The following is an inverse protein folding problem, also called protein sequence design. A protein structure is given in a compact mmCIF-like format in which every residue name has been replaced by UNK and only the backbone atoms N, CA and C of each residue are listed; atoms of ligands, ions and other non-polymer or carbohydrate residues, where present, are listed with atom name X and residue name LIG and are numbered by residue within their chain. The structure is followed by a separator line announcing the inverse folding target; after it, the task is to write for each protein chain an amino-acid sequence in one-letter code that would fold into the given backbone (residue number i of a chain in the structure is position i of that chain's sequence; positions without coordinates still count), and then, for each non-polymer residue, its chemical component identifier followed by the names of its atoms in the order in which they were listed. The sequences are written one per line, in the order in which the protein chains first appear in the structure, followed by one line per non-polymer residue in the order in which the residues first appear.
data_IF_898785900828
#
_entry.id   IF_898785900828
#
_cell.length_a   1.000
_cell.length_b   1.000
_cell.length_c   1.000
_cell.angle_alpha   90.00
_cell.angle_beta   90.00
_cell.angle_gamma   90.00
#
_symmetry.space_group_name_H-M   'P 1'
#
loop_
_entity.id
_entity.type
_entity.pdbx_description
1 polymer ?
#
# COMPACT_ATOMS: atom_id res chain seq x y z
N UNK A 1 4.14 -18.53 -51.40
CA UNK A 1 4.29 -18.05 -50.55
C UNK A 1 5.43 -18.19 -49.65
N UNK A 2 6.38 -17.97 -49.95
CA UNK A 2 7.92 -18.02 -49.07
C UNK A 2 7.79 -17.40 -47.95
N UNK A 3 7.99 -18.66 -46.83
CA UNK A 3 7.75 -18.44 -45.10
C UNK A 3 8.74 -16.68 -44.88
N UNK A 4 7.65 -15.87 -44.30
CA UNK A 4 8.70 -14.00 -43.66
C UNK A 4 8.92 -14.43 -42.53
N UNK A 5 9.34 -15.42 -41.99
CA UNK A 5 9.98 -16.41 -40.72
C UNK A 5 11.28 -16.64 -41.13
N UNK A 6 12.35 -15.78 -40.40
CA UNK A 6 14.13 -15.95 -40.41
C UNK A 6 13.48 -16.18 -39.26
N UNK A 7 14.74 -17.32 -38.70
CA UNK A 7 14.91 -17.74 -36.90
C UNK A 7 16.53 -16.81 -37.53
N UNK A 8 16.38 -15.52 -36.14
CA UNK A 8 17.46 -15.27 -35.79
C UNK A 8 18.67 -16.19 -34.83
N UNK A 9 19.23 -16.80 -35.45
CA UNK A 9 20.88 -17.49 -34.92
C UNK A 9 20.21 -18.02 -33.46
N UNK A 10 20.25 -19.56 -33.24
CA UNK A 10 20.62 -20.52 -32.10
C UNK A 10 21.34 -19.64 -31.25
N UNK A 11 21.49 -18.29 -31.33
CA UNK A 11 23.15 -17.90 -30.34
C UNK A 11 22.38 -17.24 -29.29
N UNK A 12 21.34 -17.15 -29.40
CA UNK A 12 20.54 -16.38 -27.89
C UNK A 12 21.16 -17.35 -26.39
N UNK A 13 22.45 -17.48 -26.42
CA UNK A 13 22.59 -17.79 -24.75
C UNK A 13 23.11 -16.88 -24.02
N UNK A 14 22.31 -15.92 -24.01
CA UNK A 14 22.65 -15.05 -22.70
C UNK A 14 22.04 -16.21 -21.18
N UNK A 15 23.73 -16.57 -20.99
CA UNK A 15 23.28 -17.22 -19.85
C UNK A 15 23.42 -15.98 -18.27
N UNK A 16 22.07 -16.27 -17.95
CA UNK A 16 21.61 -15.89 -16.74
C UNK A 16 22.33 -16.49 -15.56
N UNK A 17 22.72 -16.21 -14.24
CA UNK A 17 22.65 -16.03 -12.97
C UNK A 17 22.12 -15.98 -12.26
N UNK A 18 21.14 -15.02 -12.39
CA UNK A 18 19.45 -14.79 -11.63
C UNK A 18 18.55 -14.50 -12.51
N UNK A 19 16.96 -15.02 -12.39
CA UNK A 19 15.77 -14.47 -12.75
C UNK A 19 15.26 -14.05 -11.92
N UNK A 20 14.77 -12.64 -12.10
CA UNK A 20 13.90 -12.27 -10.90
C UNK A 20 12.63 -11.99 -11.83
N UNK A 21 11.63 -12.44 -10.77
CA UNK A 21 10.51 -12.60 -11.44
C UNK A 21 9.53 -11.39 -10.46
N UNK A 22 8.94 -10.56 -11.56
CA UNK A 22 8.19 -8.99 -11.04
C UNK A 22 8.92 -8.55 -10.73
N UNK A 23 8.96 -7.35 -11.63
CA UNK A 23 9.21 -5.59 -11.15
C UNK A 23 8.78 -4.30 -10.72
N UNK A 24 8.44 -4.98 -9.62
CA UNK A 24 7.74 -4.03 -8.15
C UNK A 24 9.27 -3.41 -7.62
N UNK A 25 8.67 -3.33 -6.69
CA UNK A 25 9.99 -2.48 -5.96
C UNK A 25 11.12 -3.21 -5.25
N UNK A 26 10.22 -4.63 -4.94
CA UNK A 26 11.30 -5.86 -4.47
C UNK A 26 12.11 -6.17 -5.43
N UNK A 27 11.68 -6.60 -6.55
CA UNK A 27 12.17 -7.24 -7.84
C UNK A 27 13.42 -6.15 -8.86
N UNK A 28 12.81 -5.00 -8.67
CA UNK A 28 13.50 -3.60 -9.38
C UNK A 28 15.18 -3.86 -8.21
N UNK A 29 14.75 -3.66 -6.60
CA UNK A 29 15.58 -3.67 -6.22
C UNK A 29 16.50 -4.75 -5.44
N UNK A 30 16.16 -5.90 -5.92
CA UNK A 30 16.95 -7.20 -5.90
C UNK A 30 17.79 -7.25 -7.19
N UNK A 31 17.11 -7.55 -8.28
CA UNK A 31 18.01 -6.89 -9.25
C UNK A 31 19.03 -6.18 -9.64
N UNK A 32 18.83 -4.75 -9.34
CA UNK A 32 19.94 -3.94 -8.89
C UNK A 32 21.06 -4.03 -8.20
N UNK A 33 20.74 -4.66 -6.70
CA UNK A 33 21.63 -5.20 -5.91
C UNK A 33 22.95 -6.05 -6.55
N UNK A 34 21.97 -7.42 -7.04
CA UNK A 34 22.01 -8.18 -7.59
C UNK A 34 23.22 -8.13 -8.70
N UNK A 35 22.77 -7.14 -10.06
CA UNK A 35 23.80 -6.39 -10.75
C UNK A 35 24.96 -5.59 -10.23
N UNK A 36 24.51 -4.74 -9.76
CA UNK A 36 25.97 -3.30 -9.56
C UNK A 36 26.34 -4.29 -8.28
N UNK A 37 25.79 -4.85 -6.97
CA UNK A 37 27.17 -5.07 -5.82
C UNK A 37 27.50 -6.62 -6.20
N UNK A 38 26.86 -7.65 -7.22
CA UNK A 38 27.92 -8.90 -7.11
C UNK A 38 27.79 -9.07 -8.26
N UNK A 39 27.82 -8.42 -9.57
CA UNK A 39 28.32 -8.48 -10.75
C UNK A 39 27.51 -9.86 -11.41
N UNK A 40 25.94 -10.29 -11.18
CA UNK A 40 25.91 -11.10 -11.81
C UNK A 40 24.75 -10.83 -12.61
N UNK A 41 24.88 -11.59 -13.88
CA UNK A 41 23.93 -11.22 -15.30
C UNK A 41 22.58 -11.50 -14.76
N UNK A 42 21.29 -10.69 -14.73
CA UNK A 42 20.28 -10.61 -14.20
C UNK A 42 19.41 -10.48 -15.15
N UNK A 43 18.06 -11.51 -15.69
CA UNK A 43 17.17 -11.36 -16.00
C UNK A 43 15.67 -11.19 -15.67
N UNK A 44 15.16 -10.06 -15.39
CA UNK A 44 13.98 -9.47 -15.25
C UNK A 44 12.83 -8.92 -15.66
N UNK A 45 12.17 -10.34 -15.47
CA UNK A 45 10.77 -10.88 -16.01
C UNK A 45 9.49 -9.54 -15.64
N UNK A 46 8.68 -9.00 -16.29
CA UNK A 46 7.79 -8.12 -15.45
C UNK A 46 6.20 -9.28 -16.44
N UNK A 47 5.01 -9.51 -15.54
CA UNK A 47 4.15 -9.87 -16.15
C UNK A 47 2.90 -8.98 -17.17
N UNK A 48 3.38 -7.83 -16.43
CA UNK A 48 2.33 -6.44 -16.84
C UNK A 48 3.82 -5.58 -18.11
N UNK A 49 2.73 -4.83 -18.77
CA UNK A 49 3.22 -3.89 -19.61
C UNK A 49 4.04 -2.91 -18.74
N UNK A 50 4.07 -2.84 -17.62
CA UNK A 50 4.55 -1.77 -16.77
C UNK A 50 5.61 -2.02 -15.26
N UNK A 51 6.17 -1.42 -14.57
CA UNK A 51 7.10 -1.43 -13.71
C UNK A 51 6.03 -0.75 -12.58
N UNK A 52 6.39 -1.36 -11.58
CA UNK A 52 6.08 -0.73 -9.95
C UNK A 52 4.84 -1.43 -9.33
N UNK A 53 4.51 -2.56 -9.72
CA UNK A 53 3.57 -3.52 -9.35
C UNK A 53 2.41 -2.65 -8.67
N UNK A 54 2.18 -3.26 -7.46
CA UNK A 54 0.70 -2.51 -6.40
C UNK A 54 1.37 -0.91 -6.12
N UNK A 55 2.08 -0.18 -6.88
CA UNK A 55 2.67 1.28 -6.58
C UNK A 55 2.47 1.66 -8.29
N UNK A 56 1.72 2.01 -8.93
CA UNK A 56 1.63 2.91 -9.84
C UNK A 56 0.72 4.39 -10.23
N UNK A 57 1.14 5.05 -11.05
CA UNK A 57 0.37 6.38 -11.43
C UNK A 57 -0.59 6.18 -12.32
N UNK A 58 -1.86 6.53 -12.30
CA UNK A 58 -2.42 6.68 -13.72
C UNK A 58 -2.65 8.20 -14.09
N UNK A 59 -2.82 8.67 -15.41
CA UNK A 59 -2.45 10.04 -15.82
C UNK A 59 -4.54 10.41 -16.07
N UNK A 60 -5.36 11.23 -15.80
CA UNK A 60 -6.13 11.59 -15.91
C UNK A 60 -6.33 12.99 -15.36
N UNK A 61 -7.39 13.87 -16.46
CA UNK A 61 -7.76 15.36 -15.96
C UNK A 61 -6.44 16.30 -15.91
N UNK A 62 -4.95 15.65 -17.26
CA UNK A 62 -4.15 16.50 -16.62
C UNK A 62 -3.17 15.99 -15.15
N UNK A 63 -3.34 15.58 -14.66
CA UNK A 63 -2.80 15.58 -13.58
C UNK A 63 -2.44 13.74 -13.39
N UNK A 64 -1.78 13.70 -11.83
CA UNK A 64 -1.16 12.31 -11.70
C UNK A 64 -1.82 11.65 -10.29
N UNK A 65 -2.53 10.63 -10.91
CA UNK A 65 -3.16 9.44 -9.57
C UNK A 65 -2.85 8.77 -9.04
N UNK A 66 -1.97 8.57 -7.73
CA UNK A 66 -1.62 7.34 -7.09
C UNK A 66 -2.96 6.11 -6.74
N UNK A 67 -2.38 5.17 -7.63
CA UNK A 67 -3.42 3.93 -7.60
C UNK A 67 -3.06 3.13 -6.43
N UNK A 68 -2.37 2.84 -6.00
CA UNK A 68 -1.73 1.72 -5.05
C UNK A 68 -0.79 2.80 -3.95
N UNK A 69 0.78 2.13 -3.58
CA UNK A 69 1.38 2.52 -2.35
C UNK A 69 1.33 4.22 -2.82
N UNK A 70 0.84 4.89 -2.01
CA UNK A 70 1.12 6.39 -2.08
C UNK A 70 1.68 7.61 -0.85
N UNK A 71 1.96 6.95 0.16
CA UNK A 71 2.39 7.60 1.81
C UNK A 71 3.25 7.18 1.62
N UNK A 72 4.25 7.78 2.23
CA UNK A 72 5.69 7.66 2.47
C UNK A 72 6.27 8.29 3.28
N UNK A 73 7.41 8.45 4.57
CA UNK A 73 7.47 9.13 5.51
C UNK A 73 9.10 8.57 6.00
N UNK A 74 9.44 9.55 6.23
CA UNK A 74 11.27 9.58 6.90
C UNK A 74 11.41 8.06 8.11
N UNK A 75 10.56 7.67 8.43
CA UNK A 75 10.27 6.48 9.40
C UNK A 75 10.70 5.02 8.74
N UNK A 76 10.13 4.94 7.66
CA UNK A 76 10.44 4.01 6.16
C UNK A 76 12.18 4.29 6.02
N UNK A 77 13.00 3.90 6.37
CA UNK A 77 14.33 3.68 6.25
C UNK A 77 14.57 3.19 4.74
N UNK A 78 14.33 2.40 4.54
CA UNK A 78 14.64 1.91 3.34
C UNK A 78 14.17 2.50 1.74
N UNK A 79 12.60 2.98 2.22
CA UNK A 79 12.18 3.77 1.37
C UNK A 79 13.13 5.31 0.94
N UNK A 80 13.05 5.63 2.15
CA UNK A 80 13.97 6.95 2.04
C UNK A 80 15.14 7.05 2.03
N UNK A 81 16.12 6.19 2.20
CA UNK A 81 17.72 5.81 1.57
C UNK A 81 17.31 5.94 0.14
N UNK A 82 16.23 4.84 -0.38
CA UNK A 82 15.94 5.27 -2.00
C UNK A 82 15.78 6.57 -2.58
N UNK A 83 14.14 7.24 -2.23
CA UNK A 83 14.67 8.93 -2.40
C UNK A 83 15.47 9.47 -2.23
N UNK A 84 16.79 9.34 -1.26
CA UNK A 84 17.18 10.35 -1.14
C UNK A 84 18.74 10.30 -2.18
N UNK A 85 18.86 8.40 -2.78
CA UNK A 85 19.84 8.13 -3.46
C UNK A 85 19.82 8.62 -4.86
N UNK A 86 18.36 8.89 -4.90
CA UNK A 86 17.84 9.57 -6.62
C UNK A 86 17.37 10.65 -6.74
N UNK A 87 17.93 11.31 -5.08
CA UNK A 87 17.05 12.91 -5.48
C UNK A 87 15.67 13.42 -5.51
N UNK A 88 14.89 12.41 -4.89
CA UNK A 88 13.13 11.96 -5.10
C UNK A 88 12.87 12.65 -3.66
N UNK A 89 13.66 13.13 -2.35
CA UNK A 89 12.98 14.08 -1.36
C UNK A 89 12.34 15.41 -1.22
N UNK A 90 13.05 15.59 -2.39
CA UNK A 90 12.90 17.34 -3.39
C UNK A 90 11.58 17.06 -3.86
N UNK A 91 10.75 16.21 -4.12
CA UNK A 91 9.32 16.14 -4.90
C UNK A 91 8.68 16.01 -4.18
N UNK A 92 8.37 15.67 -2.97
CA UNK A 92 7.56 15.16 -1.90
C UNK A 92 6.52 16.24 -2.04
N UNK A 93 5.45 15.70 -2.56
CA UNK A 93 4.07 16.42 -2.25
C UNK A 93 3.27 16.47 -1.46
N UNK A 94 3.37 17.44 -0.03
CA UNK A 94 2.22 17.46 1.14
C UNK A 94 1.31 16.78 0.98
N UNK A 95 0.62 16.09 1.37
CA UNK A 95 -0.84 15.86 1.41
C UNK A 95 -1.90 17.29 2.86
N UNK A 96 -2.57 18.04 2.06
CA UNK A 96 -2.88 18.49 3.06
C UNK A 96 -4.00 18.36 3.79
N UNK A 97 -4.39 17.87 5.04
CA UNK A 97 -5.31 17.26 5.65
C UNK A 97 -5.62 15.84 5.78
N UNK A 98 -5.66 15.42 7.17
CA UNK A 98 -6.21 14.44 7.94
C UNK A 98 -7.34 15.48 8.59
N UNK A 99 -8.47 14.75 8.45
CA UNK A 99 -9.39 14.87 8.66
C UNK A 99 -9.12 14.57 10.30
N UNK A 100 -9.66 15.25 11.82
CA UNK A 100 -9.42 15.09 12.61
C UNK A 100 -9.36 13.29 12.63
N UNK A 101 -8.59 13.10 13.50
CA UNK A 101 -8.09 11.83 13.70
C UNK A 101 -9.41 11.21 14.89
N UNK A 102 -10.38 10.30 14.14
CA UNK A 102 -11.15 9.26 15.03
C UNK A 102 -10.52 7.78 15.44
N UNK A 103 -10.18 7.91 16.96
CA UNK A 103 -9.60 6.77 17.27
C UNK A 103 -10.83 6.07 17.37
N UNK A 104 -10.78 4.87 16.60
CA UNK A 104 -12.04 3.60 16.19
C UNK A 104 -11.67 2.57 16.58
N UNK A 105 -12.24 1.30 17.61
CA UNK A 105 -12.07 -0.15 17.74
C UNK A 105 -12.82 -0.71 16.72
N UNK A 106 -12.35 -1.48 15.86
CA UNK A 106 -13.35 -2.61 15.50
C UNK A 106 -13.45 -3.91 16.42
N UNK A 107 -14.87 -4.28 17.28
CA UNK A 107 -15.15 -5.18 17.93
C UNK A 107 -14.82 -6.43 16.88
N UNK A 108 -14.63 -7.46 17.35
CA UNK A 108 -14.56 -8.94 16.72
C UNK A 108 -16.12 -9.14 16.56
N UNK A 109 -16.46 -9.68 15.21
CA UNK A 109 -17.98 -10.52 15.47
C UNK A 109 -19.13 -9.13 14.43
N UNK A 110 -18.49 -8.13 13.57
CA UNK A 110 -19.09 -7.04 12.73
C UNK A 110 -20.27 -6.55 13.39
N UNK A 111 -19.72 -6.12 14.66
CA UNK A 111 -20.25 -5.05 15.35
C UNK A 111 -20.12 -3.84 15.04
N UNK A 112 -20.81 -2.76 15.40
CA UNK A 112 -20.24 -1.46 15.07
C UNK A 112 -19.25 -0.43 15.78
N UNK A 113 -18.19 0.40 14.59
CA UNK A 113 -17.43 0.37 14.96
C UNK A 113 -17.42 1.36 16.62
N UNK A 114 -16.68 1.16 17.55
CA UNK A 114 -16.67 2.39 18.41
C UNK A 114 -15.52 3.16 18.93
N UNK A 115 -16.49 4.09 18.74
CA UNK A 115 -15.29 5.72 18.92
C UNK A 115 -14.64 5.72 19.88
N UNK A 116 -13.59 6.22 19.77
CA UNK A 116 -12.82 6.56 21.31
C UNK A 116 -12.93 8.23 21.59
N UNK A 117 -14.19 8.90 21.96
CA UNK A 117 -14.15 10.26 22.86
C UNK A 117 -12.85 10.72 23.82
N UNK A 118 -12.67 9.96 24.87
CA UNK A 118 -11.27 10.38 25.55
C UNK A 118 -9.90 9.41 25.06
N UNK A 119 -9.29 10.06 24.07
CA UNK A 119 -8.09 9.53 23.66
C UNK A 119 -7.23 9.34 24.77
N UNK A 120 -6.99 9.70 25.19
CA UNK A 120 -5.88 10.04 26.49
C UNK A 120 -5.85 9.47 27.59
N UNK A 121 -7.16 9.19 27.87
CA UNK A 121 -7.77 7.85 29.11
C UNK A 121 -7.30 6.68 28.67
N UNK A 122 -8.22 6.37 27.09
CA UNK A 122 -7.70 5.36 26.46
C UNK A 122 -6.33 5.05 26.56
N UNK A 123 -5.51 6.02 25.78
CA UNK A 123 -4.21 5.22 25.43
C UNK A 123 -3.75 4.98 26.96
N UNK A 124 -3.83 5.96 27.98
CA UNK A 124 -3.37 5.76 29.46
C UNK A 124 -3.75 3.99 29.89
N UNK A 125 -5.10 3.53 29.58
CA UNK A 125 -5.60 2.86 29.69
C UNK A 125 -4.56 1.40 28.94
N UNK A 126 -4.43 1.74 27.16
CA UNK A 126 -3.74 0.74 26.40
C UNK A 126 -2.25 0.81 27.00
N UNK A 127 -1.72 1.64 27.75
CA UNK A 127 -0.24 1.52 28.08
C UNK A 127 -0.38 1.19 29.46
N UNK A 128 -1.56 0.88 30.42
CA UNK A 128 -1.39 0.06 31.66
C UNK A 128 -1.39 -1.26 31.50
N UNK A 129 -2.40 -1.74 30.65
CA UNK A 129 -2.58 -3.17 29.96
C UNK A 129 -1.17 -3.42 29.70
N UNK A 130 -0.89 -2.70 28.52
CA UNK A 130 0.63 -3.31 27.77
C UNK A 130 1.78 -2.98 28.54
N UNK A 131 1.96 -2.54 29.78
CA UNK A 131 2.66 -2.96 30.73
C UNK A 131 2.50 -3.92 31.73
N UNK A 132 1.41 -4.36 32.00
CA UNK A 132 1.09 -5.29 32.62
C UNK A 132 1.12 -6.79 31.23
N UNK A 133 0.66 -6.48 30.06
CA UNK A 133 1.36 -7.44 29.23
C UNK A 133 2.37 -7.76 28.71
N UNK A 134 3.54 -6.76 28.54
CA UNK A 134 4.61 -6.78 28.08
C UNK A 134 5.74 -6.70 29.07
N UNK A 135 5.10 -6.42 30.30
CA UNK A 135 6.11 -6.69 31.55
C UNK A 135 6.14 -8.05 31.92
N UNK A 136 7.57 -8.40 31.39
CA UNK A 136 8.50 -9.73 32.01
C UNK A 136 9.36 -9.02 32.85
N UNK A 137 9.15 -9.90 34.13
CA UNK A 137 10.42 -9.74 35.22
C UNK A 137 10.29 -7.84 35.05
N UNK A 138 9.80 -7.47 35.22
CA UNK A 138 9.87 -5.89 36.40
C UNK A 138 10.82 -4.91 35.29
N UNK A 139 10.66 -5.14 33.90
CA UNK A 139 11.45 -4.58 32.81
C UNK A 139 10.14 -3.57 31.69
N UNK A 140 9.79 -2.67 31.90
CA UNK A 140 9.32 -1.93 31.07
C UNK A 140 8.94 -1.94 29.99
N UNK A 141 8.34 -1.98 28.92
CA UNK A 141 7.62 -1.97 27.40
C UNK A 141 9.02 -0.78 26.75
N UNK A 142 9.19 -0.12 27.03
CA UNK A 142 10.43 0.61 26.50
C UNK A 142 11.86 0.21 26.15
N UNK A 143 11.69 -0.70 27.56
CA UNK A 143 13.30 -2.11 27.66
C UNK A 143 12.85 -2.89 26.43
N UNK A 144 11.45 -3.53 26.15
CA UNK A 144 11.19 -4.94 25.63
C UNK A 144 10.62 -4.88 24.54
N UNK A 145 9.57 -3.45 23.79
CA UNK A 145 8.85 -3.85 22.99
C UNK A 145 8.89 -3.80 21.44
N UNK A 146 8.65 -5.35 20.96
CA UNK A 146 8.34 -4.97 19.58
C UNK A 146 6.96 -5.33 19.03
N UNK A 147 6.27 -4.19 18.43
CA UNK A 147 4.87 -4.63 17.26
C UNK A 147 3.69 -4.94 17.81
N UNK A 148 2.54 -4.08 17.33
CA UNK A 148 1.30 -4.74 16.56
C UNK A 148 0.69 -3.56 15.94
N UNK A 149 -0.10 -3.15 14.55
CA UNK A 149 -0.51 -2.49 13.99
C UNK A 149 -1.85 -3.40 12.65
N UNK A 150 -2.69 -2.28 13.19
CA UNK A 150 -4.20 -2.39 12.13
C UNK A 150 -4.33 -2.91 10.80
N UNK A 151 -5.64 -3.10 9.86
CA UNK A 151 -5.88 -3.39 8.84
C UNK A 151 -6.80 -2.46 8.18
N UNK A 152 -6.35 -2.21 6.53
CA UNK A 152 -7.59 -1.42 6.06
C UNK A 152 -7.87 -1.52 4.50
N UNK A 153 -8.32 -1.26 3.57
CA UNK A 153 -8.55 -1.79 2.30
C UNK A 153 -8.96 -0.66 1.23
N UNK A 154 -7.98 -1.05 -0.22
CA UNK A 154 -8.22 -0.15 -1.51
C UNK A 154 -8.48 1.27 -1.44
N UNK A 155 -7.58 2.05 -2.26
CA UNK A 155 -7.45 3.08 -2.22
C UNK A 155 -8.36 3.76 -3.73
N UNK A 156 -9.34 4.90 -3.50
CA UNK A 156 -10.08 5.26 -4.81
C UNK A 156 -9.73 6.30 -4.31
N UNK A 157 -9.48 7.46 -6.51
CA UNK A 157 -9.56 8.81 -6.24
C UNK A 157 -10.16 9.71 -6.59
N UNK A 158 -10.89 10.57 -6.08
CA UNK A 158 -11.72 11.52 -6.03
C UNK A 158 -11.90 12.76 -6.58
N UNK A 159 -12.76 13.31 -7.78
CA UNK A 159 -12.40 14.99 -8.21
C UNK A 159 -13.61 15.44 -7.41
N UNK A 160 -13.78 16.63 -6.53
CA UNK A 160 -14.66 17.32 -5.85
C UNK A 160 -14.30 18.93 -6.62
N UNK A 161 -15.58 19.24 -6.43
CA UNK A 161 -15.99 21.05 -6.48
C UNK A 161 -15.65 21.27 -5.34
N UNK A 162 -14.52 22.16 -4.86
CA UNK A 162 -14.23 23.17 -3.86
C UNK A 162 -13.69 22.67 -2.66
N UNK A 163 -13.09 23.91 -1.64
CA UNK A 163 -12.26 23.76 -0.95
C UNK A 163 -12.55 23.46 0.56
N UNK A 164 -13.53 23.01 1.19
CA UNK A 164 -13.68 22.62 2.69
C UNK A 164 -13.42 21.08 2.88
N UNK A 165 -13.05 21.25 4.22
CA UNK A 165 -12.85 19.89 5.10
C UNK A 165 -14.24 18.70 5.02
N UNK A 166 -13.14 17.39 5.00
CA UNK A 166 -14.32 16.26 4.73
C UNK A 166 -14.51 15.79 5.69
N UNK A 167 -16.12 15.09 5.94
CA UNK A 167 -16.30 14.29 6.89
C UNK A 167 -16.14 12.67 6.85
N UNK A 168 -16.47 12.08 7.74
CA UNK A 168 -16.08 10.53 7.95
C UNK A 168 -17.17 9.76 8.35
N UNK A 169 -18.34 9.27 7.30
CA UNK A 169 -19.42 7.92 7.31
C UNK A 169 -19.88 7.28 6.45
N UNK A 170 -19.84 5.85 6.22
CA UNK A 170 -20.11 4.98 5.07
C UNK A 170 -19.58 3.89 5.03
N UNK A 171 -20.08 3.41 3.88
CA UNK A 171 -19.38 2.70 2.85
C UNK A 171 -17.39 2.80 2.37
N UNK A 172 -17.16 4.30 2.34
CA UNK A 172 -16.20 4.87 2.52
C UNK A 172 -15.25 5.68 3.31
N UNK A 173 -14.37 5.17 3.06
CA UNK A 173 -13.51 6.23 4.68
C UNK A 173 -12.64 7.86 3.78
N UNK A 174 -12.68 8.64 3.74
CA UNK A 174 -12.06 9.53 3.58
C UNK A 174 -10.63 9.70 4.32
N UNK A 175 -9.77 9.69 3.44
CA UNK A 175 -8.44 10.24 4.11
C UNK A 175 -7.34 11.40 4.00
N UNK A 176 -7.81 11.39 3.05
CA UNK A 176 -7.30 13.44 2.99
C UNK A 176 -7.50 13.69 0.98
N UNK A 177 -7.32 15.46 1.49
CA UNK A 177 -7.41 16.06 0.08
C UNK A 177 -5.36 15.73 -0.61
N UNK A 178 -5.91 15.52 -1.40
CA UNK A 178 -4.68 16.13 -1.96
C UNK A 178 -4.22 16.42 -3.03
N UNK A 179 -4.56 17.20 -3.66
CA UNK A 179 -4.41 18.88 -3.77
C UNK A 179 -5.57 19.54 -4.53
N UNK A 180 -5.45 21.00 -4.54
CA UNK A 180 -6.57 21.89 -5.30
C UNK A 180 -5.67 22.99 -5.68
N UNK A 181 -6.01 22.69 -7.29
CA UNK A 181 -6.06 23.83 -8.42
C UNK A 181 -6.90 24.49 -8.73
N UNK A 182 -7.13 25.26 -9.42
CA UNK A 182 -7.69 26.10 -10.14
C UNK A 182 -8.84 25.18 -10.95
N UNK A 183 -8.98 24.10 -10.95
CA UNK A 183 -9.83 23.11 -11.72
C UNK A 183 -10.83 22.52 -10.75
N UNK A 184 -10.18 22.25 -9.46
CA UNK A 184 -10.65 21.58 -8.38
C UNK A 184 -10.31 20.99 -7.48
N UNK A 185 -10.87 20.58 -6.17
CA UNK A 185 -9.98 19.76 -5.12
C UNK A 185 -10.26 18.15 -5.22
N UNK A 186 -8.90 17.31 -5.05
CA UNK A 186 -8.94 15.69 -5.44
C UNK A 186 -8.75 15.37 -3.72
N UNK A 187 -9.89 13.66 -3.55
CA UNK A 187 -9.84 13.27 -2.39
C UNK A 187 -9.24 12.05 -2.49
N UNK A 188 -8.25 11.59 -1.38
CA UNK A 188 -8.55 9.89 -1.64
C UNK A 188 -9.48 9.63 -0.80
N UNK A 189 -9.78 8.69 -1.30
CA UNK A 189 -10.60 7.46 -0.49
C UNK A 189 -10.75 6.54 -0.28
N UNK A 190 -11.18 5.33 0.59
CA UNK A 190 -10.60 4.40 0.84
C UNK A 190 -11.92 3.40 1.03
N UNK A 191 -11.93 2.36 0.11
CA UNK A 191 -13.48 0.98 0.15
C UNK A 191 -13.18 0.69 1.33
N UNK A 192 -14.10 0.09 2.20
CA UNK A 192 -14.51 -0.82 2.90
C UNK A 192 -14.81 -2.08 2.62
N UNK A 193 -14.21 -3.60 2.96
CA UNK A 193 -14.32 -4.57 2.45
C UNK A 193 -15.75 -5.10 3.19
N UNK A 194 -16.79 -5.83 2.08
CA UNK A 194 -18.45 -5.65 2.08
C UNK A 194 -19.12 -4.55 2.79
N UNK A 195 -18.61 -3.43 2.17
CA UNK A 195 -19.85 -2.65 1.70
C UNK A 195 -19.62 -1.44 0.37
N UNK A 196 -18.47 -1.65 -0.38
CA UNK A 196 -17.74 -1.46 -1.58
C UNK A 196 -17.11 -2.74 -2.28
N UNK A 197 -17.34 -3.13 -2.72
CA UNK A 197 -16.81 -4.38 -3.37
C UNK A 197 -16.58 -4.17 -5.17
N UNK A 198 -17.05 -3.42 -5.47
CA UNK A 198 -16.95 -2.93 -7.04
C UNK A 198 -16.31 -1.35 -7.49
N UNK A 199 -15.36 -0.77 -7.89
CA UNK A 199 -15.16 0.28 -7.54
C UNK A 199 -15.19 0.71 -8.94
N UNK A 200 -15.50 -0.36 -10.09
CA UNK A 200 -16.14 -0.23 -11.09
C UNK A 200 -17.88 0.07 -11.21
N UNK A 201 -18.51 -0.11 -10.19
CA UNK A 201 -20.11 0.24 -9.90
C UNK A 201 -20.17 1.92 -9.48
N UNK A 202 -20.06 2.18 -10.96
CA UNK A 202 -20.43 4.36 -10.40
C UNK A 202 -21.16 4.16 -9.32
N UNK A 203 -22.62 3.88 -9.66
CA UNK A 203 -23.65 4.26 -9.12
C UNK A 203 -23.72 4.29 -7.46
N UNK A 204 -23.06 3.00 -6.92
CA UNK A 204 -22.78 2.61 -6.12
C UNK A 204 -21.14 3.70 -5.04
N UNK A 205 -20.29 3.64 -6.03
CA UNK A 205 -19.60 4.91 -5.50
C UNK A 205 -20.08 5.84 -5.22
N UNK A 206 -21.04 6.66 -6.15
CA UNK A 206 -21.76 7.95 -6.21
C UNK A 206 -22.52 7.41 -4.79
N UNK A 207 -23.50 6.59 -4.51
CA UNK A 207 -24.14 6.91 -3.47
C UNK A 207 -23.58 6.57 -2.13
N UNK A 208 -22.82 5.87 -1.99
CA UNK A 208 -21.58 5.85 -0.73
C UNK A 208 -21.13 7.28 -0.49
N UNK A 209 -20.29 7.93 -1.87
CA UNK A 209 -20.02 9.54 -1.90
C UNK A 209 -20.68 10.42 -1.45
N UNK A 210 -22.04 10.18 -1.93
CA UNK A 210 -23.18 11.42 -1.63
C UNK A 210 -23.56 10.73 -0.24
N UNK A 211 -23.32 9.40 1.05
CA UNK A 211 -23.42 9.42 2.52
C UNK A 211 -22.48 10.65 2.91
N UNK A 212 -21.12 10.19 2.54
CA UNK A 212 -20.29 11.02 2.66
C UNK A 212 -19.95 12.21 2.85
N UNK A 213 -20.63 13.17 1.82
CA UNK A 213 -20.67 14.57 1.18
C UNK A 213 -22.16 14.92 0.18
N UNK A 214 -23.16 14.99 0.83
CA UNK A 214 -24.68 14.98 0.81
C UNK A 214 -24.34 16.75 -0.18
N UNK A 215 -23.95 17.67 0.22
CA UNK A 215 -23.89 18.72 -0.71
C UNK A 215 -22.75 18.79 -1.54
N UNK A 216 -21.84 17.80 -1.86
CA UNK A 216 -20.55 18.26 -2.47
C UNK A 216 -21.10 17.51 -4.31
N UNK A 217 -20.64 17.63 -5.07
CA UNK A 217 -20.85 17.15 -6.45
C UNK A 217 -19.40 16.56 -6.82
N UNK A 218 -19.42 15.36 -6.79
CA UNK A 218 -18.66 14.46 -7.64
C UNK A 218 -18.48 14.82 -8.81
N UNK A 219 -17.62 15.35 -9.73
CA UNK A 219 -16.99 15.51 -11.29
C UNK A 219 -16.54 13.87 -12.31
N UNK A 220 -15.95 12.95 -10.84
CA UNK A 220 -15.61 12.09 -11.70
C UNK A 220 -14.37 11.53 -10.67
N UNK A 221 -14.24 10.06 -10.90
CA UNK A 221 -13.23 9.54 -9.94
C UNK A 221 -12.19 8.24 -10.55
N UNK A 222 -10.88 8.10 -10.34
CA UNK A 222 -10.45 7.05 -10.77
C UNK A 222 -9.81 5.94 -9.95
N UNK A 223 -10.17 4.79 -10.40
CA UNK A 223 -9.77 3.55 -9.31
C UNK A 223 -9.01 2.14 -10.12
N UNK A 224 -8.76 1.52 -9.33
CA UNK A 224 -7.99 0.26 -9.63
C UNK A 224 -8.46 -0.79 -9.06
N UNK A 225 -9.21 -1.83 -9.56
CA UNK A 225 -9.69 -3.00 -8.89
C UNK A 225 -8.59 -4.09 -8.53
N UNK A 226 -7.58 -3.75 -7.42
CA UNK A 226 -6.75 -4.68 -6.90
C UNK A 226 -7.24 -6.17 -6.97
N UNK A 227 -8.48 -6.29 -5.98
CA UNK A 227 -9.16 -7.29 -5.71
C UNK A 227 -8.91 -8.56 -7.05
N UNK A 228 -9.61 -8.20 -7.67
CA UNK A 228 -9.85 -8.35 -9.03
C UNK A 228 -8.86 -8.81 -9.86
N UNK A 229 -7.66 -7.76 -9.86
CA UNK A 229 -6.62 -7.97 -10.45
C UNK A 229 -5.59 -9.01 -10.46
N UNK A 230 -5.70 -10.11 -11.63
CA UNK A 230 -4.92 -11.26 -11.53
C UNK A 230 -3.49 -11.44 -11.36
N UNK A 231 -2.80 -10.54 -11.30
CA UNK A 231 -1.72 -10.18 -11.06
C UNK A 231 -0.87 -9.84 -9.52
N UNK A 232 -2.51 -9.65 -9.12
CA UNK A 232 -2.13 -8.76 -7.27
C UNK A 232 -3.29 -9.30 -5.86
N UNK A 233 -4.62 -9.59 -6.81
CA UNK A 233 -5.39 -10.41 -6.02
C UNK A 233 -5.51 -9.87 -4.69
N UNK A 234 -5.15 -8.49 -4.68
CA UNK A 234 -5.58 -7.79 -3.36
C UNK A 234 -4.43 -6.68 -3.13
N UNK A 235 -5.10 -6.04 -2.59
CA UNK A 235 -3.96 -4.80 -1.86
C UNK A 235 -2.79 -4.77 -1.16
N UNK A 236 -2.57 -4.11 -0.32
CA UNK A 236 -1.32 -4.75 0.67
C UNK A 236 -1.78 -5.43 1.81
N UNK A 237 -0.29 -5.82 2.13
CA UNK A 237 -0.84 -7.28 2.96
C UNK A 237 -1.36 -6.69 4.41
N UNK A 238 -2.52 -7.62 4.67
CA UNK A 238 -2.91 -7.63 6.20
C UNK A 238 -3.62 -8.91 6.69
N UNK A 239 -2.86 -9.08 7.58
CA UNK A 239 -2.53 -10.85 7.98
C UNK A 239 -4.18 -10.75 9.07
N UNK A 240 -4.66 -12.20 9.33
CA UNK A 240 -5.65 -12.48 10.15
C UNK A 240 -5.14 -12.81 11.40
N UNK A 241 -5.48 -12.45 12.64
CA UNK A 241 -4.86 -12.71 13.43
C UNK A 241 -4.06 -14.54 14.01
N UNK A 242 -3.02 -14.32 14.31
CA UNK A 242 -2.09 -15.46 14.00
C UNK A 242 -1.58 -15.93 12.75
N UNK A 243 -1.75 -15.48 11.69
CA UNK A 243 -1.33 -15.86 10.71
C UNK A 243 0.09 -15.63 10.76
N UNK A 244 1.01 -14.22 10.85
CA UNK A 244 2.06 -14.14 10.82
C UNK A 244 3.02 -15.46 11.67
N UNK A 245 2.39 -15.49 12.97
CA UNK A 245 3.07 -16.42 13.88
C UNK A 245 3.60 -17.55 13.38
N UNK A 246 2.40 -18.13 12.47
CA UNK A 246 2.07 -19.58 11.98
C UNK A 246 3.01 -19.93 10.41
N UNK A 247 2.70 -18.50 9.73
CA UNK A 247 3.25 -18.67 8.40
C UNK A 247 4.92 -18.04 8.24
N UNK A 248 5.07 -17.05 8.64
CA UNK A 248 5.86 -16.19 8.17
C UNK A 248 7.26 -16.89 7.81
N UNK A 249 7.57 -17.51 8.70
CA UNK A 249 9.01 -18.15 8.66
C UNK A 249 9.08 -19.14 7.66
N UNK A 250 8.19 -19.75 7.14
CA UNK A 250 7.87 -20.28 5.69
C UNK A 250 7.90 -19.75 4.58
N UNK A 251 7.18 -18.27 4.88
CA UNK A 251 7.30 -17.85 3.08
C UNK A 251 8.84 -17.10 3.22
N UNK A 252 9.73 -16.70 4.21
CA UNK A 252 11.11 -16.64 4.28
C UNK A 252 12.13 -17.09 4.20
N UNK A 253 11.45 -18.69 4.27
CA UNK A 253 12.64 -19.98 4.08
C UNK A 253 12.65 -19.88 2.41
N UNK A 254 14.17 -19.99 1.78
CA UNK A 254 14.39 -20.52 0.58
C UNK A 254 13.56 -22.28 0.34
N UNK A 255 12.95 -22.06 -1.47
CA UNK A 255 12.83 -23.77 -1.75
C UNK A 255 13.81 -23.84 -2.52
N UNK A 256 14.69 -24.31 -2.18
CA UNK A 256 16.03 -25.04 -3.36
C UNK A 256 16.73 -23.35 -3.90
N UNK A 257 16.74 -23.07 -4.78
CA UNK A 257 16.95 -22.29 -5.69
C UNK A 257 16.21 -20.65 -5.70
N UNK A 258 14.88 -21.51 -5.21
CA UNK A 258 13.66 -20.44 -5.49
C UNK A 258 13.86 -19.73 -3.76
N UNK A 259 13.97 -18.02 -4.43
CA UNK A 259 13.81 -17.10 -2.83
C UNK A 259 12.38 -16.18 -3.41
N UNK A 260 11.45 -16.71 -2.29
CA UNK A 260 10.36 -15.92 -2.01
C UNK A 260 10.79 -14.23 -1.38
N UNK A 261 10.69 -13.48 -2.56
CA UNK A 261 10.99 -11.79 -1.70
C UNK A 261 9.25 -10.93 -2.19
N UNK A 262 8.97 -10.62 -1.02
CA UNK A 262 7.55 -9.40 -0.91
C UNK A 262 7.42 -8.82 -0.05
N UNK A 263 6.68 -7.85 0.09
CA UNK A 263 6.39 -6.73 1.21
C UNK A 263 5.74 -7.00 1.83
N UNK A 264 4.59 -8.11 1.78
CA UNK A 264 3.59 -9.21 2.50
C UNK A 264 4.56 -9.84 3.46
N UNK A 265 5.61 -10.82 3.20
CA UNK A 265 6.10 -11.23 4.40
C UNK A 265 7.49 -10.63 4.93
N UNK A 266 7.94 -9.05 4.93
CA UNK A 266 8.95 -8.16 4.99
C UNK A 266 9.18 -8.47 7.04
N UNK A 267 10.11 -8.51 7.13
CA UNK A 267 10.56 -8.29 8.98
C UNK A 267 10.10 -7.03 9.51
N UNK A 268 9.91 -5.59 8.47
CA UNK A 268 9.68 -4.25 9.34
C UNK A 268 8.67 -3.47 8.77
N UNK A 269 8.93 -2.72 7.77
CA UNK A 269 7.06 -2.21 7.24
C UNK A 269 6.53 -2.89 6.29
N UNK A 270 6.03 -3.95 6.95
CA UNK A 270 5.13 -5.47 6.24
C UNK A 270 4.04 -4.83 5.56
N UNK A 271 3.66 -5.02 4.36
CA UNK A 271 2.97 -4.82 3.37
C UNK A 271 2.81 -3.61 2.98
N UNK A 272 4.08 -2.21 2.89
CA UNK A 272 4.03 -1.37 2.87
C UNK A 272 5.51 -0.80 1.65
N UNK A 273 5.73 0.14 0.93
CA UNK A 273 6.72 0.23 -0.15
C UNK A 273 8.20 -0.18 0.73
N UNK A 274 8.01 0.48 1.93
CA UNK A 274 9.79 0.33 2.59
C UNK A 274 9.93 -1.42 2.71
N UNK A 275 8.88 -2.03 3.16
CA UNK A 275 9.16 -3.57 3.28
C UNK A 275 9.03 -4.39 2.22
N UNK A 276 9.01 -3.43 1.03
CA UNK A 276 9.14 -4.08 -0.26
C UNK A 276 10.68 -4.18 -0.87
N UNK A 277 11.27 -3.00 -0.25
CA UNK A 277 12.91 -2.76 -0.19
C UNK A 277 14.02 -3.63 0.59
N UNK A 278 13.21 -3.56 1.90
CA UNK A 278 14.23 -4.24 2.81
C UNK A 278 14.24 -5.87 2.73
#
# INVERSE_FOLDING_TARGET
MPSAIFPADDSYGHNYDVIVIGSGFCGLVAARNLALNRDLQVLLLEARDRIGGRTWTAKAWGEDFEMGGTYVHWHQPHFYAEMHRHGLEKHLKTSAGMADMEFVLNKPNGSSVQRIDDVSGYNARLVSVAEQFFGIDGMTPRQTCRKKTQIFSFPIQIHLEAHLPLTQHGGMRYVGTQYTNQVGAYAMMFGHSGKLQDPTNHQEVITEFKKLQPERKMRGYVAHTWSTDPFAKGTWFAAAPGWATKNLKALQEPHGRVFMASADWAQGWRGFIDGAIG
#
